data_IF_771245523372
#
_entry.id   IF_771245523372
#
_cell.length_a   1.000
_cell.length_b   1.000
_cell.length_c   1.000
_cell.angle_alpha   90.00
_cell.angle_beta   90.00
_cell.angle_gamma   90.00
#
_symmetry.space_group_name_H-M   'P 1'
#
loop_
_entity.id
_entity.type
_entity.pdbx_description
1 polymer ?
#
# COMPACT_ATOMS: atom_id res chain seq x y z
N UNK A 1 -14.77 18.83 -13.50
CA UNK A 1 -14.55 17.98 -11.84
C UNK A 1 -16.02 18.10 -12.03
N UNK A 2 -15.83 16.56 -12.03
CA UNK A 2 -17.57 15.21 -11.64
C UNK A 2 -17.07 14.59 -10.32
N UNK A 3 -18.02 14.26 -9.53
CA UNK A 3 -17.86 13.61 -8.14
C UNK A 3 -18.46 12.42 -8.89
N UNK A 4 -17.64 11.67 -8.05
CA UNK A 4 -17.42 9.93 -8.16
C UNK A 4 -17.42 9.10 -7.17
N UNK A 5 -18.83 8.57 -6.82
CA UNK A 5 -18.91 7.73 -5.38
C UNK A 5 -18.76 5.95 -6.04
N UNK A 6 -17.72 5.90 -5.01
CA UNK A 6 -17.65 4.47 -5.43
C UNK A 6 -18.87 3.59 -4.50
N UNK A 7 -19.81 2.49 -5.37
CA UNK A 7 -20.54 1.83 -5.02
C UNK A 7 -20.23 0.67 -4.12
N UNK A 8 -19.33 0.04 -5.28
CA UNK A 8 -18.76 -1.45 -5.93
C UNK A 8 -19.84 -2.43 -6.20
N UNK A 9 -19.37 -3.24 -6.11
CA UNK A 9 -20.63 -4.86 -6.02
C UNK A 9 -21.38 -4.65 -7.60
N UNK A 10 -21.43 -3.82 -8.17
CA UNK A 10 -22.49 -3.46 -9.60
C UNK A 10 -21.18 -4.53 -10.96
N UNK A 11 -20.34 -4.03 -10.81
CA UNK A 11 -19.60 -4.75 -12.06
C UNK A 11 -19.81 -6.12 -11.93
N UNK A 12 -20.17 -6.89 -13.08
CA UNK A 12 -19.97 -8.86 -12.98
C UNK A 12 -19.04 -9.07 -12.54
N UNK A 13 -18.77 -10.32 -11.61
CA UNK A 13 -17.28 -10.95 -11.55
C UNK A 13 -16.81 -11.65 -12.92
N UNK A 14 -16.17 -11.70 -13.66
CA UNK A 14 -14.95 -12.21 -14.47
C UNK A 14 -14.10 -12.55 -14.29
N UNK A 15 -13.77 -13.94 -14.67
CA UNK A 15 -12.31 -14.42 -14.30
C UNK A 15 -11.47 -13.75 -15.10
N UNK A 16 -10.48 -13.68 -14.78
CA UNK A 16 -9.71 -12.95 -15.31
C UNK A 16 -8.39 -14.28 -16.20
N UNK A 17 -8.11 -14.00 -17.45
CA UNK A 17 -7.99 -14.95 -18.47
C UNK A 17 -6.33 -14.56 -18.79
N UNK A 18 -5.42 -14.80 -18.83
CA UNK A 18 -4.04 -14.44 -19.40
C UNK A 18 -3.56 -15.56 -20.21
N UNK A 19 -2.42 -15.45 -21.02
CA UNK A 19 -1.36 -16.42 -21.44
C UNK A 19 -0.11 -15.78 -21.76
N UNK A 20 0.86 -16.78 -22.02
CA UNK A 20 2.16 -16.40 -21.93
C UNK A 20 2.59 -17.53 -22.85
N UNK A 21 3.32 -16.97 -24.33
CA UNK A 21 2.89 -17.70 -25.46
C UNK A 21 4.58 -18.06 -25.61
N UNK A 22 4.90 -19.02 -25.67
CA UNK A 22 6.09 -20.08 -25.84
C UNK A 22 6.47 -20.38 -27.41
N UNK A 23 7.88 -20.19 -27.21
CA UNK A 23 8.35 -19.61 -28.96
C UNK A 23 9.77 -20.26 -29.13
N UNK A 24 10.28 -20.74 -30.11
CA UNK A 24 11.59 -20.98 -30.29
C UNK A 24 11.41 -22.11 -30.62
N UNK A 25 13.08 -22.62 -30.28
CA UNK A 25 13.39 -23.98 -29.80
C UNK A 25 14.43 -24.40 -29.11
N UNK A 26 13.86 -25.25 -28.07
CA UNK A 26 14.25 -25.95 -26.53
C UNK A 26 15.50 -26.60 -26.68
N UNK A 27 16.52 -26.71 -26.34
CA UNK A 27 17.70 -27.23 -26.00
C UNK A 27 17.61 -28.45 -24.86
N UNK A 28 18.01 -29.12 -25.21
CA UNK A 28 19.02 -30.09 -23.78
C UNK A 28 18.95 -29.40 -23.03
N UNK A 29 18.74 -29.17 -21.67
CA UNK A 29 19.22 -28.12 -20.38
C UNK A 29 18.74 -26.58 -20.18
N UNK A 30 18.54 -26.19 -21.39
CA UNK A 30 17.10 -25.06 -21.35
C UNK A 30 16.36 -25.34 -20.08
N UNK A 31 16.04 -24.16 -19.68
CA UNK A 31 14.93 -24.11 -18.23
C UNK A 31 14.04 -23.03 -18.99
N UNK A 32 12.95 -23.39 -18.24
CA UNK A 32 11.47 -22.56 -18.53
C UNK A 32 10.67 -21.84 -17.08
N UNK A 33 10.79 -20.92 -16.78
CA UNK A 33 10.46 -20.81 -15.41
C UNK A 33 9.33 -19.75 -15.64
N UNK A 34 8.10 -20.34 -14.93
CA UNK A 34 7.01 -19.49 -14.44
C UNK A 34 6.90 -18.64 -13.04
N UNK A 35 6.88 -17.56 -12.79
CA UNK A 35 7.04 -16.99 -11.37
C UNK A 35 5.69 -16.10 -11.24
N UNK A 36 4.70 -16.36 -10.07
CA UNK A 36 3.71 -15.68 -8.93
C UNK A 36 4.22 -15.70 -8.11
N UNK A 37 4.40 -13.94 -7.81
CA UNK A 37 4.67 -13.12 -6.63
C UNK A 37 6.23 -13.81 -6.72
N UNK A 38 6.64 -14.87 -4.68
CA UNK A 38 8.05 -15.17 -4.30
C UNK A 38 8.22 -16.27 -5.35
N UNK A 39 6.96 -17.03 -5.76
CA UNK A 39 7.05 -18.72 -5.75
C UNK A 39 7.33 -18.80 -7.53
N UNK A 40 8.00 -19.71 -7.22
CA UNK A 40 8.58 -20.09 -9.17
C UNK A 40 8.08 -21.66 -9.53
N UNK A 41 8.25 -21.91 -10.63
CA UNK A 41 7.80 -23.16 -10.86
C UNK A 41 8.86 -23.24 -12.20
N UNK A 42 9.71 -24.39 -12.33
CA UNK A 42 10.71 -24.59 -13.41
C UNK A 42 10.43 -25.77 -14.23
N UNK A 43 10.47 -25.94 -15.15
CA UNK A 43 10.67 -27.01 -16.54
C UNK A 43 11.99 -26.65 -17.39
N UNK A 44 13.05 -28.31 -16.61
CA UNK A 44 14.12 -28.27 -17.29
C UNK A 44 13.74 -29.20 -18.72
N UNK A 45 14.32 -29.04 -19.72
CA UNK A 45 14.32 -29.80 -21.06
C UNK A 45 15.50 -30.99 -21.29
N UNK A 46 14.70 -31.83 -21.25
CA UNK A 46 15.50 -33.31 -21.08
C UNK A 46 16.03 -33.59 -22.34
N UNK A 47 15.92 -32.73 -23.55
CA UNK A 47 15.99 -33.33 -24.99
C UNK A 47 15.82 -32.05 -25.99
N UNK A 48 15.90 -32.23 -26.91
CA UNK A 48 15.43 -31.25 -27.78
C UNK A 48 13.85 -31.35 -27.74
N UNK A 49 12.82 -30.49 -27.53
CA UNK A 49 11.75 -30.78 -27.25
C UNK A 49 10.87 -29.50 -27.99
N UNK A 50 9.72 -30.01 -28.60
CA UNK A 50 8.62 -29.48 -29.18
C UNK A 50 8.25 -28.19 -28.20
N UNK A 51 7.30 -26.99 -28.73
CA UNK A 51 6.90 -25.96 -27.87
C UNK A 51 5.51 -26.77 -26.90
N UNK A 52 4.56 -27.68 -27.58
CA UNK A 52 3.72 -27.78 -26.78
C UNK A 52 4.53 -28.52 -25.71
N UNK A 53 5.65 -29.63 -25.50
CA UNK A 53 6.21 -30.31 -24.29
C UNK A 53 6.84 -29.42 -23.64
N UNK A 54 7.60 -28.53 -23.70
CA UNK A 54 7.57 -27.39 -22.64
C UNK A 54 6.63 -26.83 -22.03
N UNK A 55 5.69 -26.41 -23.09
CA UNK A 55 3.79 -25.84 -22.42
C UNK A 55 3.26 -27.25 -21.37
N UNK A 56 3.38 -28.40 -21.86
CA UNK A 56 2.96 -29.55 -21.07
C UNK A 56 3.57 -29.84 -19.92
N UNK A 57 5.19 -29.24 -19.91
CA UNK A 57 5.75 -29.37 -18.58
C UNK A 57 5.38 -28.46 -17.85
N UNK A 58 5.09 -27.16 -18.36
CA UNK A 58 4.97 -26.20 -17.39
C UNK A 58 3.58 -25.49 -16.88
N UNK A 59 2.45 -26.41 -16.92
CA UNK A 59 1.02 -26.64 -16.63
C UNK A 59 1.26 -27.64 -15.94
N UNK A 60 1.76 -28.73 -16.20
CA UNK A 60 2.40 -29.98 -15.22
C UNK A 60 2.45 -29.29 -14.08
N UNK A 61 3.88 -28.57 -13.90
CA UNK A 61 4.10 -28.19 -13.10
C UNK A 61 3.72 -26.70 -11.89
N UNK A 62 2.76 -26.39 -12.80
CA UNK A 62 2.44 -25.25 -11.94
C UNK A 62 0.86 -25.25 -11.37
N UNK A 63 0.04 -26.91 -11.83
CA UNK A 63 -0.63 -27.34 -11.21
C UNK A 63 -0.22 -28.67 -9.82
N UNK A 64 0.70 -29.07 -10.43
CA UNK A 64 1.52 -29.46 -9.08
C UNK A 64 1.98 -28.53 -7.72
N UNK A 65 2.01 -27.40 -8.13
CA UNK A 65 2.23 -26.11 -6.96
C UNK A 65 1.45 -26.27 -5.94
N UNK A 66 1.97 -26.57 -4.51
CA UNK A 66 0.76 -25.86 -3.54
C UNK A 66 1.23 -24.64 -3.07
N UNK A 67 1.98 -23.86 -3.52
CA UNK A 67 1.82 -22.14 -3.07
C UNK A 67 0.48 -21.73 -3.05
N UNK A 68 0.26 -20.96 -2.18
CA UNK A 68 -1.41 -20.38 -2.65
C UNK A 68 -1.46 -18.94 -3.68
N UNK A 69 -0.54 -18.65 -3.59
CA UNK A 69 -0.23 -17.55 -5.20
C UNK A 69 -0.32 -18.22 -6.53
N UNK A 70 0.11 -19.48 -6.48
CA UNK A 70 0.05 -19.97 -7.70
C UNK A 70 -1.83 -20.76 -7.78
N UNK A 71 -1.98 -21.17 -6.56
CA UNK A 71 -3.26 -22.18 -6.13
C UNK A 71 -4.35 -20.84 -6.49
N UNK A 72 -4.26 -19.63 -6.84
CA UNK A 72 -4.83 -19.05 -7.27
C UNK A 72 -5.33 -19.05 -8.50
N UNK A 73 -5.19 -19.46 -9.56
CA UNK A 73 -5.55 -20.34 -11.06
C UNK A 73 -4.85 -21.49 -11.31
N UNK A 74 -5.98 -21.65 -12.23
CA UNK A 74 -5.52 -23.02 -13.13
C UNK A 74 -4.55 -22.65 -14.38
N UNK A 75 -3.74 -23.40 -14.52
CA UNK A 75 -2.81 -23.32 -16.17
C UNK A 75 -3.91 -24.73 -16.89
N UNK A 76 -3.54 -23.97 -17.79
CA UNK A 76 -4.21 -24.62 -19.00
C UNK A 76 -3.14 -24.89 -20.47
N UNK A 77 -2.88 -26.50 -20.74
CA UNK A 77 -2.08 -26.41 -22.42
C UNK A 77 -3.12 -26.03 -23.25
N UNK A 78 -2.71 -24.53 -23.67
CA UNK A 78 -3.41 -23.68 -24.97
C UNK A 78 -2.27 -23.96 -26.42
N UNK A 79 -1.55 -24.86 -26.34
CA UNK A 79 0.19 -24.40 -27.34
C UNK A 79 -0.26 -23.94 -28.53
N UNK A 80 0.24 -22.65 -28.81
CA UNK A 80 1.96 -22.50 -28.14
C UNK A 80 1.51 -21.63 -26.84
N UNK A 81 0.48 -21.35 -26.54
CA UNK A 81 0.12 -20.90 -25.04
C UNK A 81 0.02 -21.35 -23.99
N UNK A 82 0.56 -20.97 -22.69
CA UNK A 82 0.15 -21.34 -21.63
C UNK A 82 -0.84 -20.26 -21.11
N UNK A 83 -2.48 -20.71 -20.16
CA UNK A 83 -3.36 -20.00 -20.63
C UNK A 83 -3.83 -20.56 -18.85
N UNK A 84 -3.37 -18.76 -18.15
CA UNK A 84 -3.80 -18.66 -16.38
C UNK A 84 -5.80 -18.81 -16.53
N UNK A 85 -6.35 -19.17 -16.10
CA UNK A 85 -7.65 -19.10 -15.51
C UNK A 85 -7.39 -18.64 -14.24
N UNK A 86 -7.60 -16.95 -13.66
CA UNK A 86 -8.15 -17.23 -12.38
C UNK A 86 -9.40 -18.15 -11.92
N UNK A 87 -8.92 -19.16 -10.68
CA UNK A 87 -9.95 -19.82 -10.13
C UNK A 87 -11.19 -18.91 -9.19
N UNK A 88 -10.96 -17.84 -8.92
CA UNK A 88 -11.91 -16.93 -8.61
C UNK A 88 -12.08 -15.87 -9.14
N UNK A 89 -13.75 -15.34 -10.32
CA UNK A 89 -13.47 -14.29 -10.85
C UNK A 89 -13.79 -13.05 -9.70
N UNK A 90 -13.23 -11.91 -10.68
CA UNK A 90 -13.11 -10.97 -10.49
C UNK A 90 -11.62 -10.75 -9.55
N UNK A 91 -10.78 -11.93 -9.19
CA UNK A 91 -9.58 -11.86 -8.90
C UNK A 91 -8.77 -11.50 -10.14
N UNK A 92 -7.57 -10.79 -10.17
CA UNK A 92 -6.37 -10.64 -11.04
C UNK A 92 -5.21 -11.82 -10.86
N UNK A 93 -4.18 -12.14 -11.85
CA UNK A 93 -3.31 -12.77 -11.81
C UNK A 93 -2.17 -12.67 -12.35
N UNK A 94 -0.79 -12.42 -11.86
CA UNK A 94 0.11 -11.81 -12.51
C UNK A 94 1.11 -13.02 -12.41
N UNK A 95 1.73 -13.08 -13.77
CA UNK A 95 2.74 -14.47 -13.94
C UNK A 95 3.51 -14.00 -14.71
N UNK A 96 4.90 -14.20 -14.74
CA UNK A 96 6.11 -13.76 -15.31
C UNK A 96 6.70 -14.76 -15.90
N UNK A 97 7.04 -14.73 -16.95
CA UNK A 97 8.46 -16.35 -17.49
C UNK A 97 9.39 -15.84 -17.48
N UNK A 98 10.19 -16.54 -17.35
CA UNK A 98 12.07 -16.31 -17.17
C UNK A 98 12.41 -18.06 -18.22
N UNK A 99 13.50 -17.62 -18.59
CA UNK A 99 13.94 -18.12 -19.35
C UNK A 99 15.58 -18.16 -19.81
N UNK A 100 16.25 -19.86 -19.31
CA UNK A 100 17.49 -19.71 -19.29
C UNK A 100 18.19 -20.89 -20.33
N UNK A 101 18.07 -20.23 -21.74
CA UNK A 101 18.33 -20.97 -22.83
C UNK A 101 19.90 -20.74 -23.50
N UNK A 102 20.36 -22.05 -23.88
CA UNK A 102 21.95 -21.81 -24.85
C UNK A 102 21.08 -21.73 -26.67
N UNK A 103 19.53 -21.67 -26.70
CA UNK A 103 19.18 -21.73 -27.91
C UNK A 103 18.52 -20.38 -27.95
N UNK A 104 16.83 -20.60 -29.08
CA UNK A 104 16.61 -19.24 -29.29
C UNK A 104 14.87 -19.77 -28.32
N UNK A 105 14.70 -21.05 -27.48
CA UNK A 105 13.70 -20.44 -27.04
C UNK A 105 13.14 -19.66 -26.16
N UNK A 106 12.15 -18.94 -26.10
CA UNK A 106 11.18 -18.02 -25.25
C UNK A 106 10.10 -18.14 -25.13
N UNK A 107 9.72 -17.14 -23.60
CA UNK A 107 8.49 -16.97 -22.63
C UNK A 107 8.23 -15.60 -23.02
N UNK A 108 6.79 -15.56 -23.78
CA UNK A 108 6.65 -14.33 -24.03
C UNK A 108 5.87 -13.29 -22.53
N UNK A 109 5.70 -11.88 -23.15
CA UNK A 109 5.44 -11.46 -21.97
C UNK A 109 3.95 -12.07 -21.54
N UNK A 110 3.52 -11.68 -20.46
CA UNK A 110 1.81 -12.22 -19.74
C UNK A 110 0.83 -11.46 -20.88
N UNK A 111 -0.13 -11.62 -21.38
CA UNK A 111 -0.80 -10.80 -21.99
C UNK A 111 -2.29 -11.42 -21.65
N UNK A 112 -3.27 -10.24 -21.39
CA UNK A 112 -4.97 -10.95 -20.94
C UNK A 112 -5.51 -10.97 -22.39
N UNK A 113 -6.10 -12.10 -22.21
CA UNK A 113 -7.53 -12.38 -23.37
C UNK A 113 -8.82 -12.42 -22.71
N UNK A 114 -9.28 -11.80 -21.11
CA UNK A 114 -10.22 -11.47 -21.03
C UNK A 114 -10.03 -10.67 -20.08
N UNK A 115 -10.18 -9.42 -19.51
CA UNK A 115 -9.66 -8.76 -18.24
C UNK A 115 -10.54 -8.85 -17.20
N UNK A 116 -9.76 -8.91 -16.02
CA UNK A 116 -10.22 -8.63 -14.62
C UNK A 116 -11.40 -7.32 -14.70
N UNK A 117 -12.94 -8.30 -14.15
CA UNK A 117 -13.79 -7.13 -13.91
C UNK A 117 -14.06 -8.03 -12.45
N UNK A 118 -15.12 -7.30 -11.69
CA UNK A 118 -15.54 -7.61 -10.25
C UNK A 118 -15.97 -6.63 -9.84
N UNK A 119 -16.84 -6.79 -8.21
CA UNK A 119 -17.26 -5.79 -7.93
C UNK A 119 -16.28 -4.76 -6.50
N UNK A 120 -15.27 -5.78 -6.24
CA UNK A 120 -14.24 -5.05 -5.94
C UNK A 120 -12.87 -4.70 -6.77
N UNK A 121 -13.02 -4.00 -7.95
CA UNK A 121 -12.29 -3.76 -8.62
C UNK A 121 -12.37 -1.97 -9.01
N UNK A 122 -11.50 -1.15 -9.00
CA UNK A 122 -11.36 -0.18 -8.84
C UNK A 122 -11.64 0.38 -10.60
N UNK A 123 -10.75 -0.39 -11.46
CA UNK A 123 -11.49 -0.26 -12.76
C UNK A 123 -12.39 -0.79 -13.23
N UNK A 124 -13.19 -1.45 -12.98
CA UNK A 124 -14.22 -1.50 -13.33
C UNK A 124 -15.30 -0.14 -13.31
N UNK A 125 -16.10 0.51 -14.40
CA UNK A 125 -16.53 1.78 -14.51
C UNK A 125 -17.87 1.27 -13.59
N UNK A 126 -18.09 0.53 -13.68
CA UNK A 126 -19.77 -0.08 -13.42
C UNK A 126 -20.02 0.19 -11.56
N UNK A 127 -18.39 0.03 -10.83
CA UNK A 127 -18.34 0.07 -9.75
C UNK A 127 -18.40 1.75 -9.33
N UNK A 128 -18.93 2.77 -10.04
CA UNK A 128 -18.72 3.82 -9.77
C UNK A 128 -19.60 4.62 -10.34
N UNK A 129 -20.52 5.44 -9.41
CA UNK A 129 -21.95 6.31 -9.48
C UNK A 129 -21.13 7.66 -10.18
N UNK A 130 -21.56 8.41 -10.67
CA UNK A 130 -21.51 10.07 -11.14
C UNK A 130 -23.33 10.62 -10.82
N UNK A 131 -23.14 11.20 -10.00
CA UNK A 131 -24.49 12.35 -9.94
C UNK A 131 -25.09 12.84 -10.64
N UNK A 132 -25.36 12.33 -11.69
CA UNK A 132 -26.62 12.99 -12.77
C UNK A 132 -26.00 11.82 -14.19
N UNK A 133 -25.48 11.20 -14.30
CA UNK A 133 -25.29 9.86 -15.92
C UNK A 133 -25.17 8.83 -15.35
N UNK A 134 -24.22 8.62 -17.01
CA UNK A 134 -23.75 6.92 -16.63
C UNK A 134 -22.34 6.56 -16.18
N UNK A 135 -22.47 5.56 -15.07
CA UNK A 135 -21.28 4.53 -14.57
C UNK A 135 -20.17 5.20 -15.77
N UNK A 136 -19.25 5.91 -14.64
CA UNK A 136 -17.60 5.99 -15.58
C UNK A 136 -16.68 6.00 -14.28
N UNK A 137 -15.33 6.10 -14.99
CA UNK A 137 -14.43 5.88 -14.05
C UNK A 137 -14.03 7.08 -13.65
N UNK A 138 -13.57 7.62 -12.29
CA UNK A 138 -12.37 9.01 -12.09
C UNK A 138 -11.37 9.15 -12.95
N UNK A 139 -11.30 10.37 -13.63
CA UNK A 139 -10.70 11.15 -14.01
C UNK A 139 -10.00 12.22 -13.44
N UNK A 140 -8.24 12.90 -13.97
CA UNK A 140 -7.65 13.66 -13.26
C UNK A 140 -9.07 15.37 -13.57
N UNK A 141 -8.46 15.96 -12.09
CA UNK A 141 -9.63 16.62 -11.81
C UNK A 141 -11.09 16.41 -11.47
N UNK A 142 -11.37 14.97 -10.89
CA UNK A 142 -12.43 14.71 -10.57
C UNK A 142 -12.36 14.70 -9.09
N UNK A 143 -13.88 14.51 -8.20
CA UNK A 143 -13.46 14.41 -6.78
C UNK A 143 -14.24 12.71 -6.51
N UNK A 144 -13.32 12.15 -6.10
CA UNK A 144 -13.60 11.02 -5.71
C UNK A 144 -13.80 10.40 -3.99
N UNK A 145 -15.34 9.70 -3.98
CA UNK A 145 -15.73 9.75 -2.32
C UNK A 145 -15.91 8.57 -2.41
N UNK A 146 -15.64 7.77 -1.24
CA UNK A 146 -15.96 6.50 -0.44
C UNK A 146 -17.14 6.61 0.69
N UNK A 147 -18.18 6.50 0.57
CA UNK A 147 -18.86 6.64 1.41
C UNK A 147 -20.49 5.54 1.17
N UNK A 148 -21.18 5.31 2.42
CA UNK A 148 -22.28 4.09 2.67
C UNK A 148 -21.88 2.95 2.02
N UNK A 149 -21.08 2.35 1.88
CA UNK A 149 -20.68 1.30 1.24
C UNK A 149 -19.92 0.04 2.40
N UNK A 150 -19.84 -1.01 2.09
CA UNK A 150 -19.10 -2.11 2.83
C UNK A 150 -18.12 -2.58 1.90
N UNK A 151 -18.49 -2.75 0.62
CA UNK A 151 -17.48 -3.54 -0.30
C UNK A 151 -16.53 -2.80 -0.60
N UNK A 152 -15.18 -3.78 -0.47
CA UNK A 152 -13.69 -3.57 -0.13
C UNK A 152 -13.50 -2.88 -1.94
N UNK A 153 -12.35 -2.23 -2.29
CA UNK A 153 -11.62 -1.87 -3.09
C UNK A 153 -10.81 -2.82 -3.17
N UNK A 154 -10.32 -3.73 -3.75
CA UNK A 154 -9.35 -4.57 -3.79
C UNK A 154 -8.27 -4.85 -4.59
N UNK A 155 -8.84 -4.35 -6.17
CA UNK A 155 -8.04 -4.77 -7.23
C UNK A 155 -8.37 -3.47 -8.22
N UNK A 156 -7.24 -3.28 -9.52
CA UNK A 156 -7.00 -2.43 -10.32
C UNK A 156 -6.52 -1.07 -9.82
N UNK A 157 -5.92 -1.35 -8.43
CA UNK A 157 -5.26 -0.36 -7.97
C UNK A 157 -4.13 1.05 -8.46
N UNK A 158 -3.88 0.33 -9.97
CA UNK A 158 -2.32 1.54 -9.51
C UNK A 158 -2.67 2.07 -11.01
N UNK A 159 -3.18 3.55 -10.75
CA UNK A 159 -3.76 4.41 -10.91
C UNK A 159 -3.01 5.95 -11.06
N UNK A 160 -1.53 5.58 -10.59
CA UNK A 160 -0.81 6.82 -10.80
C UNK A 160 -0.87 7.97 -11.82
N UNK A 161 -1.34 7.68 -13.15
CA UNK A 161 -1.48 8.64 -14.18
C UNK A 161 -2.55 9.42 -13.93
N UNK A 162 -3.78 9.40 -12.78
CA UNK A 162 -5.25 9.80 -12.52
C UNK A 162 -4.73 11.14 -11.65
N UNK A 163 -4.84 12.11 -12.01
CA UNK A 163 -4.34 13.38 -10.30
C UNK A 163 -5.90 14.00 -10.03
N UNK A 164 -6.47 13.55 -9.08
CA UNK A 164 -7.75 13.85 -8.68
C UNK A 164 -8.17 15.35 -7.51
N UNK A 165 -9.21 15.95 -7.60
CA UNK A 165 -8.96 17.41 -6.93
C UNK A 165 -9.02 16.96 -5.65
N UNK A 166 -10.13 15.87 -5.15
CA UNK A 166 -9.64 15.56 -4.03
C UNK A 166 -10.64 13.75 -3.89
N UNK A 167 -9.79 13.53 -2.79
CA UNK A 167 -10.15 11.87 -2.04
C UNK A 167 -10.87 12.35 -0.77
N UNK A 168 -11.98 11.39 -0.52
CA UNK A 168 -12.99 11.85 0.83
C UNK A 168 -13.47 10.63 0.91
N UNK A 169 -12.83 10.09 2.50
CA UNK A 169 -13.48 8.67 3.06
C UNK A 169 -14.76 9.17 4.43
N UNK A 170 -15.64 8.68 4.29
CA UNK A 170 -16.66 9.17 4.85
C UNK A 170 -16.68 7.89 6.21
N UNK A 171 -16.68 8.24 7.27
CA UNK A 171 -16.90 6.97 8.40
C UNK A 171 -18.50 6.27 7.78
N UNK A 172 -18.59 6.43 7.31
CA UNK A 172 -20.05 5.48 6.69
C UNK A 172 -19.23 4.07 6.13
N UNK A 173 -18.08 4.34 5.32
CA UNK A 173 -17.63 3.65 4.40
C UNK A 173 -17.01 2.68 5.02
N UNK A 174 -17.02 1.30 5.27
CA UNK A 174 -16.64 0.52 5.92
C UNK A 174 -16.37 -0.71 5.56
N UNK A 175 -16.24 -0.59 3.73
CA UNK A 175 -14.96 -1.48 3.56
C UNK A 175 -13.41 -1.31 3.20
N UNK A 176 -13.20 -2.27 2.40
CA UNK A 176 -11.48 -1.58 2.78
C UNK A 176 -11.19 -1.18 1.29
N UNK A 177 -10.22 -0.34 1.93
CA UNK A 177 -9.01 0.07 0.42
C UNK A 177 -7.42 -0.60 0.59
N UNK A 178 -7.43 -1.35 -1.00
CA UNK A 178 -5.76 -1.51 -0.84
C UNK A 178 -6.21 -3.61 -0.54
N UNK A 179 -5.06 -4.11 -0.52
CA UNK A 179 -4.87 -5.34 -0.20
C UNK A 179 -3.99 -5.64 1.03
N UNK A 180 -3.83 -6.38 1.96
CA UNK A 180 -2.91 -6.92 3.18
C UNK A 180 -1.48 -6.94 2.63
N UNK A 181 -0.49 -7.07 3.86
CA UNK A 181 0.78 -7.18 3.08
C UNK A 181 1.14 -8.72 2.96
N UNK A 182 0.21 -9.28 3.86
CA UNK A 182 -0.21 -10.56 3.84
C UNK A 182 -1.20 -11.16 3.66
N UNK A 183 -1.07 -12.06 2.32
CA UNK A 183 -2.89 -12.41 1.77
C UNK A 183 -2.98 -13.79 2.83
N UNK A 184 -3.82 -13.89 3.57
CA UNK A 184 -4.75 -14.96 3.89
C UNK A 184 -6.38 -15.47 3.43
N UNK A 185 -6.59 -14.99 2.74
CA UNK A 185 -7.52 -15.34 1.95
C UNK A 185 -7.28 -17.45 1.95
N UNK A 186 -6.66 -18.07 1.97
CA UNK A 186 -6.46 -19.64 2.36
C UNK A 186 -5.35 -19.05 3.24
N UNK A 187 -6.34 -19.52 4.57
CA UNK A 187 -5.38 -19.54 5.94
C UNK A 187 -4.29 -20.46 6.07
N UNK A 188 -4.69 -21.51 5.61
CA UNK A 188 -3.64 -23.05 5.10
C UNK A 188 -2.63 -22.62 4.49
N UNK A 189 -2.50 -21.23 3.47
CA UNK A 189 -1.15 -21.43 2.23
C UNK A 189 -1.20 -20.02 2.34
N UNK A 190 -0.70 -19.08 3.40
CA UNK A 190 -0.75 -17.59 3.34
C UNK A 190 0.77 -17.17 2.61
N UNK A 191 0.25 -15.89 2.08
CA UNK A 191 1.41 -15.54 1.02
C UNK A 191 1.72 -14.09 1.22
N UNK A 192 2.57 -13.55 0.87
CA UNK A 192 3.26 -12.25 0.98
C UNK A 192 2.64 -11.53 -0.40
N UNK A 193 1.86 -10.40 -0.01
CA UNK A 193 0.74 -10.20 -1.22
C UNK A 193 1.84 -9.83 -2.59
N UNK A 194 1.41 -10.16 -3.76
CA UNK A 194 2.48 -9.47 -4.47
C UNK A 194 1.86 -8.74 -5.64
N UNK A 195 0.62 -8.17 -5.89
CA UNK A 195 0.12 -7.09 -6.33
C UNK A 195 0.11 -5.83 -5.56
N UNK A 196 -0.22 -4.96 -6.15
CA UNK A 196 -0.81 -3.60 -5.29
C UNK A 196 -1.40 -3.47 -4.29
N UNK A 197 -1.11 -3.33 -3.14
CA UNK A 197 -1.33 -2.96 -1.65
C UNK A 197 -1.80 -2.12 -1.51
N UNK A 198 -1.34 -0.67 -2.23
CA UNK A 198 -2.39 0.55 -1.97
C UNK A 198 -3.15 0.95 -3.55
N UNK A 199 -3.72 1.98 -3.05
CA UNK A 199 -4.53 2.48 -4.14
C UNK A 199 -3.28 4.01 -4.53
N UNK A 200 -2.64 3.34 -5.89
CA UNK A 200 -1.93 4.52 -6.25
C UNK A 200 -2.68 5.39 -7.14
N UNK A 201 -2.66 6.53 -6.57
CA UNK A 201 -3.46 7.87 -6.96
C UNK A 201 -2.84 9.10 -6.48
N UNK A 202 -2.74 9.88 -7.86
CA UNK A 202 -2.57 10.92 -7.10
C UNK A 202 -3.85 12.14 -6.21
N UNK A 203 -3.26 12.85 -5.60
CA UNK A 203 -5.07 13.55 -5.22
C UNK A 203 -4.18 14.60 -4.56
N UNK A 204 -4.91 16.02 -4.83
CA UNK A 204 -4.40 17.57 -4.02
C UNK A 204 -4.93 17.29 -2.71
N UNK A 205 -6.45 17.08 -2.40
CA UNK A 205 -6.58 16.81 -1.02
C UNK A 205 -7.19 15.76 -0.98
N UNK A 206 -6.92 14.99 0.61
CA UNK A 206 -7.51 13.86 0.92
C UNK A 206 -8.06 13.98 2.35
N UNK A 207 -9.51 13.76 2.01
CA UNK A 207 -10.32 13.62 3.77
C UNK A 207 -10.53 12.43 4.10
N UNK A 208 -10.28 12.11 5.33
CA UNK A 208 -10.33 11.08 6.06
C UNK A 208 -10.93 10.77 7.25
N UNK A 209 -12.05 10.28 7.65
CA UNK A 209 -12.64 10.70 9.19
C UNK A 209 -13.98 11.39 9.09
N UNK A 210 -14.37 11.85 7.95
CA UNK A 210 -15.26 12.68 8.31
C UNK A 210 -16.94 12.43 8.47
N UNK A 211 -17.63 12.49 9.47
CA UNK A 211 -19.02 12.08 9.65
C UNK A 211 -19.01 11.49 10.76
N UNK A 212 -20.42 10.74 11.36
CA UNK A 212 -20.21 9.27 11.89
C UNK A 212 -19.85 7.98 11.31
N UNK A 213 -19.78 7.06 11.65
CA UNK A 213 -20.11 5.78 11.60
C UNK A 213 -18.37 4.99 12.05
N UNK A 214 -18.35 3.46 11.19
CA UNK A 214 -17.15 2.75 11.94
C UNK A 214 -15.61 3.10 11.18
N UNK A 215 -15.70 3.52 10.20
CA UNK A 215 -14.91 3.72 9.01
C UNK A 215 -14.16 2.51 8.67
N UNK A 216 -13.45 2.60 7.75
CA UNK A 216 -12.40 1.26 7.04
C UNK A 216 -12.01 0.78 8.01
N UNK A 217 -11.21 -0.39 8.49
CA UNK A 217 -10.41 -0.66 8.94
C UNK A 217 -9.26 -1.13 8.32
N UNK A 218 -9.07 -1.02 7.08
CA UNK A 218 -8.05 -0.54 6.54
C UNK A 218 -8.05 0.23 4.84
N UNK A 219 -7.64 1.29 4.50
CA UNK A 219 -7.22 2.41 4.01
C UNK A 219 -5.80 2.75 3.75
N UNK A 220 -5.57 2.04 2.43
CA UNK A 220 -4.10 2.05 1.87
C UNK A 220 -4.01 3.08 0.47
N UNK A 221 -2.99 3.89 0.73
CA UNK A 221 -3.22 5.55 0.09
C UNK A 221 -1.95 5.47 -0.53
N UNK A 222 -1.29 5.44 -2.01
CA UNK A 222 -0.05 6.06 -2.50
C UNK A 222 -0.33 6.93 -3.35
N UNK A 223 -0.14 8.64 -2.82
CA UNK A 223 -0.06 10.02 -3.64
C UNK A 223 1.16 10.08 -4.53
N UNK A 224 1.91 9.26 -4.79
CA UNK A 224 2.88 9.35 -5.75
C UNK A 224 3.30 10.45 -5.44
N UNK A 225 3.86 11.26 -6.63
CA UNK A 225 4.77 12.35 -6.45
C UNK A 225 3.54 14.11 -6.56
N UNK A 226 2.44 13.08 -6.48
CA UNK A 226 1.46 14.57 -6.27
C UNK A 226 1.82 15.72 -5.34
N UNK A 227 1.85 16.91 -4.85
CA UNK A 227 1.39 17.56 -3.75
C UNK A 227 -0.19 17.14 -2.88
N UNK A 228 0.11 16.81 -1.33
CA UNK A 228 -1.12 16.36 -1.18
C UNK A 228 -1.09 16.83 0.36
N UNK A 229 -2.47 17.84 0.59
CA UNK A 229 -3.08 17.68 1.47
C UNK A 229 -3.84 16.84 2.35
N UNK A 230 -3.20 16.16 3.09
CA UNK A 230 -3.86 15.12 4.07
C UNK A 230 -4.20 15.34 5.15
N UNK A 231 -5.99 15.25 5.78
CA UNK A 231 -6.48 15.14 6.54
C UNK A 231 -7.08 14.59 7.05
N UNK A 232 -7.19 14.20 8.46
CA UNK A 232 -7.91 12.87 8.94
C UNK A 232 -8.21 13.19 10.52
N UNK A 233 -9.76 12.87 10.54
CA UNK A 233 -10.29 12.93 11.80
C UNK A 233 -10.88 12.34 12.30
N UNK A 234 -10.92 11.01 11.91
CA UNK A 234 -11.02 9.59 12.56
C UNK A 234 -10.40 8.86 11.59
N UNK A 235 -9.75 7.78 11.85
CA UNK A 235 -9.17 6.19 10.74
C UNK A 235 -9.78 5.10 10.92
N UNK A 236 -10.96 4.70 11.96
CA UNK A 236 -12.00 3.38 11.95
C UNK A 236 -11.11 2.97 12.67
N UNK A 237 -11.32 1.44 12.90
CA UNK A 237 -10.35 0.31 13.69
C UNK A 237 -9.63 -0.52 13.04
N UNK A 238 -8.38 -0.74 13.36
CA UNK A 238 -7.74 -1.81 12.71
C UNK A 238 -8.66 -2.97 12.28
N UNK A 239 -7.63 -3.47 11.18
CA UNK A 239 -8.88 -4.83 10.80
C UNK A 239 -7.32 -5.91 10.98
N UNK A 240 -6.41 -5.41 10.99
CA UNK A 240 -4.92 -6.16 11.37
C UNK A 240 -4.33 -5.99 12.90
N UNK A 241 -4.02 -7.04 13.10
CA UNK A 241 -3.49 -6.66 14.49
C UNK A 241 -1.48 -5.98 14.35
N UNK A 242 -1.79 -4.90 14.84
CA UNK A 242 -0.33 -4.19 14.73
C UNK A 242 -0.17 -3.15 13.67
N UNK A 243 -1.06 -3.14 12.75
CA UNK A 243 -1.18 -2.44 11.47
C UNK A 243 -2.51 -1.18 11.69
N UNK A 244 -1.75 -0.25 11.51
CA UNK A 244 -2.65 1.18 11.66
C UNK A 244 -4.15 0.83 10.25
N UNK A 245 -5.59 1.35 10.84
CA UNK A 245 -6.35 1.01 9.68
C UNK A 245 -5.71 2.24 8.48
N UNK A 246 -4.75 3.09 8.41
CA UNK A 246 -4.53 4.14 6.95
C UNK A 246 -3.14 3.90 7.14
N UNK A 247 -2.55 3.44 5.66
CA UNK A 247 -1.44 3.35 5.54
C UNK A 247 -1.58 5.05 4.47
N UNK A 248 -0.63 5.43 4.69
CA UNK A 248 -0.32 6.44 3.56
C UNK A 248 1.25 6.18 3.03
N UNK A 249 1.60 6.52 1.28
CA UNK A 249 2.82 7.20 0.85
C UNK A 249 2.05 8.39 0.45
N UNK A 250 3.65 9.27 -0.03
CA UNK A 250 3.54 10.35 -1.32
C UNK A 250 4.69 11.12 -0.83
N UNK A 251 5.57 11.38 -2.19
CA UNK A 251 6.95 11.36 -2.09
C UNK A 251 7.40 12.99 -2.53
N UNK A 252 6.13 13.72 -2.71
CA UNK A 252 6.25 15.41 -2.85
C UNK A 252 6.82 16.32 -1.92
N UNK A 253 7.87 17.19 -2.14
CA UNK A 253 8.47 17.68 -1.14
C UNK A 253 7.48 18.37 -0.11
N UNK A 254 6.58 19.22 -0.72
CA UNK A 254 5.27 19.94 -0.08
C UNK A 254 3.92 19.31 0.58
N UNK A 255 3.97 17.89 0.72
CA UNK A 255 3.04 17.04 1.49
C UNK A 255 2.78 18.08 3.15
N UNK A 256 1.64 18.04 2.87
CA UNK A 256 0.93 18.55 4.26
C UNK A 256 0.02 17.46 4.88
N UNK A 257 0.55 17.07 6.07
CA UNK A 257 -0.52 15.93 6.92
C UNK A 257 -0.90 16.61 8.65
N UNK A 258 -2.28 16.40 8.71
CA UNK A 258 -2.97 16.69 10.42
C UNK A 258 -3.98 15.62 10.25
N UNK A 259 -3.57 15.06 11.72
CA UNK A 259 -4.33 14.34 12.39
C UNK A 259 -4.81 14.61 13.72
N UNK A 260 -5.92 14.56 13.90
CA UNK A 260 -6.86 15.05 15.07
C UNK A 260 -7.10 13.61 15.59
N UNK A 261 -7.48 12.64 15.22
CA UNK A 261 -8.29 11.52 15.66
C UNK A 261 -7.64 10.02 15.19
N UNK A 262 -7.37 9.16 15.33
CA UNK A 262 -7.17 7.66 14.69
C UNK A 262 -5.62 7.28 14.60
N UNK A 263 -5.38 6.08 14.27
CA UNK A 263 -4.40 5.24 13.92
C UNK A 263 -3.46 5.42 12.50
N UNK A 264 -2.30 6.11 12.67
CA UNK A 264 -2.08 6.14 11.21
C UNK A 264 -0.35 5.77 11.19
N UNK A 265 -0.24 4.77 9.82
CA UNK A 265 0.80 4.55 9.61
C UNK A 265 1.40 5.43 7.94
N UNK A 266 2.75 5.85 8.37
CA UNK A 266 3.45 6.79 7.54
C UNK A 266 4.71 6.10 6.92
N UNK A 267 4.64 5.33 5.78
CA UNK A 267 5.69 4.74 4.81
C UNK A 267 6.28 3.94 6.13
N UNK A 268 5.30 3.20 6.30
CA UNK A 268 5.46 2.07 7.61
C UNK A 268 5.66 0.73 7.77
N UNK A 269 5.47 0.04 5.98
CA UNK A 269 6.58 -0.76 5.71
C UNK A 269 7.89 -0.88 5.30
N UNK A 270 9.14 -1.22 5.92
CA UNK A 270 10.47 -1.44 5.26
C UNK A 270 10.65 -1.54 3.78
N UNK A 271 11.24 -0.60 3.08
CA UNK A 271 11.00 -0.41 1.86
C UNK A 271 10.37 0.99 1.08
N UNK A 272 8.81 1.47 1.84
CA UNK A 272 8.56 2.36 1.63
C UNK A 272 9.10 3.63 1.98
N UNK A 273 8.42 4.73 1.23
CA UNK A 273 9.06 6.11 1.46
C UNK A 273 7.86 7.35 1.63
N UNK A 274 8.15 8.08 2.03
CA UNK A 274 7.54 9.24 2.12
C UNK A 274 7.96 10.73 1.90
N UNK A 275 7.64 11.77 2.23
CA UNK A 275 8.52 13.02 2.07
C UNK A 275 7.28 13.78 3.04
N UNK A 276 7.30 14.44 3.72
CA UNK A 276 6.13 15.58 4.61
C UNK A 276 7.02 16.46 5.20
N UNK A 277 6.24 18.10 4.50
CA UNK A 277 7.14 19.19 4.54
C UNK A 277 6.56 19.57 5.98
N UNK A 278 4.86 19.11 6.43
CA UNK A 278 4.71 19.64 7.79
C UNK A 278 3.30 18.14 8.18
N UNK A 279 3.66 17.88 9.58
CA UNK A 279 3.32 16.76 10.64
C UNK A 279 2.55 17.62 11.46
N UNK A 280 1.03 17.73 11.60
CA UNK A 280 0.62 18.37 12.46
C UNK A 280 -0.36 16.83 13.05
N UNK A 281 0.05 16.95 14.31
CA UNK A 281 -0.52 15.89 15.54
C UNK A 281 -1.17 16.30 16.27
N UNK A 282 -2.82 16.27 16.67
CA UNK A 282 -3.27 16.99 17.47
C UNK A 282 -4.12 16.11 18.11
N UNK A 283 -5.53 16.55 18.98
CA UNK A 283 -6.52 15.61 19.60
C UNK A 283 -7.92 16.33 19.30
N UNK A 284 -8.99 15.31 19.31
CA UNK A 284 -10.29 15.79 19.30
C UNK A 284 -10.92 16.16 20.41
N UNK A 285 -10.85 15.30 21.47
CA UNK A 285 -11.46 14.96 22.55
C UNK A 285 -10.18 14.82 23.93
N UNK A 286 -9.71 13.47 23.40
CA UNK A 286 -8.93 13.08 24.73
C UNK A 286 -7.00 13.32 24.00
N UNK A 287 -6.38 14.48 24.40
CA UNK A 287 -4.84 14.69 24.18
C UNK A 287 -3.92 13.92 24.21
N UNK A 288 -4.55 12.37 25.10
CA UNK A 288 -3.95 11.75 25.34
C UNK A 288 -3.70 10.37 24.48
N UNK A 289 -5.20 9.76 24.10
CA UNK A 289 -5.24 8.95 23.09
C UNK A 289 -5.97 8.60 21.69
N UNK A 290 -6.51 9.83 21.50
CA UNK A 290 -7.35 10.24 20.40
C UNK A 290 -6.61 9.96 19.06
N UNK A 291 -4.64 9.96 19.13
CA UNK A 291 -4.07 9.94 18.08
C UNK A 291 -2.52 9.09 18.00
N UNK A 292 -2.79 8.33 17.13
CA UNK A 292 -1.48 7.49 17.35
C UNK A 292 -0.39 7.44 15.91
N UNK A 293 0.53 7.87 15.89
CA UNK A 293 1.32 7.81 14.84
C UNK A 293 2.39 7.38 14.28
N UNK A 294 2.72 6.55 13.50
CA UNK A 294 4.16 5.82 13.14
C UNK A 294 4.70 6.21 11.95
N UNK A 295 5.79 6.99 11.78
CA UNK A 295 6.63 7.22 10.60
C UNK A 295 7.38 5.92 10.89
N UNK A 296 7.88 5.82 9.28
CA UNK A 296 8.59 4.52 9.21
C UNK A 296 9.85 5.43 8.88
N UNK A 297 10.98 4.37 8.75
CA UNK A 297 12.39 4.51 8.74
C UNK A 297 12.34 4.56 6.65
N UNK A 298 11.88 5.36 6.25
CA UNK A 298 11.84 6.01 4.99
C UNK A 298 11.32 7.22 4.50
N UNK A 299 10.47 7.87 5.59
CA UNK A 299 9.66 8.90 5.71
C UNK A 299 10.82 10.04 5.69
N UNK A 300 11.51 11.08 4.77
CA UNK A 300 11.89 12.16 4.61
C UNK A 300 10.96 13.54 5.35
N UNK A 301 11.81 14.01 6.18
CA UNK A 301 10.57 15.59 6.64
C UNK A 301 11.83 16.54 6.36
N UNK A 302 10.83 17.63 5.56
CA UNK A 302 11.35 18.98 4.71
C UNK A 302 11.06 19.87 5.91
N UNK A 303 9.97 19.95 6.77
CA UNK A 303 9.91 20.85 7.69
C UNK A 303 9.61 20.72 9.18
N UNK A 304 8.42 20.99 9.33
CA UNK A 304 7.94 21.07 10.86
C UNK A 304 6.92 19.56 11.41
N UNK A 305 7.35 18.84 12.50
CA UNK A 305 6.55 17.91 13.31
C UNK A 305 6.22 19.02 14.33
N UNK A 306 4.67 18.93 14.07
CA UNK A 306 3.90 19.70 15.14
C UNK A 306 3.19 18.78 15.89
N UNK A 307 3.45 18.70 17.31
CA UNK A 307 2.60 17.63 18.82
C UNK A 307 2.31 17.99 19.74
N UNK A 308 0.78 18.61 19.35
CA UNK A 308 -0.29 18.54 20.38
C UNK A 308 -1.05 17.93 21.09
N UNK A 309 -0.76 16.50 21.21
CA UNK A 309 -1.58 15.59 22.11
C UNK A 309 -0.94 13.80 21.19
N UNK A 310 -1.52 12.94 21.49
CA UNK A 310 -1.24 11.70 21.02
C UNK A 310 -0.09 11.37 21.03
N UNK A 311 0.24 10.22 20.68
CA UNK A 311 1.32 8.80 20.67
C UNK A 311 2.29 9.68 18.82
N UNK A 312 3.46 9.50 19.25
CA UNK A 312 4.14 9.58 17.90
C UNK A 312 5.06 8.84 17.46
N UNK A 313 5.40 7.70 16.48
CA UNK A 313 6.72 7.39 16.66
C UNK A 313 7.42 8.20 15.11
N UNK A 314 8.79 8.06 15.23
CA UNK A 314 9.30 8.76 14.49
C UNK A 314 10.98 7.79 14.47
N UNK A 315 10.92 6.94 13.08
CA UNK A 315 12.20 5.49 13.03
C UNK A 315 12.90 6.51 11.75
N UNK A 316 12.82 7.53 11.46
CA UNK A 316 13.62 8.76 10.82
C UNK A 316 14.24 9.65 10.50
N UNK A 317 15.00 10.10 9.93
CA UNK A 317 15.52 11.56 10.37
C UNK A 317 14.53 12.71 10.35
N UNK A 318 14.35 13.90 11.44
CA UNK A 318 13.66 14.71 11.46
C UNK A 318 14.66 15.85 11.46
N UNK A 319 13.39 16.52 10.95
CA UNK A 319 14.29 18.48 10.66
C UNK A 319 13.98 19.21 12.17
N UNK A 320 12.70 19.85 11.96
CA UNK A 320 12.27 20.92 13.51
C UNK A 320 11.17 19.77 14.09
N UNK A 321 11.57 19.87 15.02
CA UNK A 321 10.02 18.64 16.67
C UNK A 321 9.23 19.82 17.21
N UNK A 322 7.98 20.45 17.31
CA UNK A 322 7.54 21.12 18.27
C UNK A 322 6.74 20.32 19.15
N UNK A 323 6.93 19.98 20.69
CA UNK A 323 6.23 19.56 21.29
C UNK A 323 5.57 20.41 22.12
N UNK A 324 3.93 20.37 22.28
CA UNK A 324 3.17 21.10 23.01
C UNK A 324 2.99 20.21 23.88
N UNK A 325 2.05 18.94 23.84
CA UNK A 325 1.97 17.95 24.60
C UNK A 325 2.31 16.44 24.52
N UNK A 326 1.30 15.41 24.49
CA UNK A 326 1.46 14.04 23.83
C UNK A 326 2.91 13.16 24.21
N UNK A 327 3.33 12.06 23.61
CA UNK A 327 4.38 11.05 23.84
C UNK A 327 5.37 11.13 22.13
N UNK A 328 6.19 11.64 22.32
CA UNK A 328 6.98 11.43 21.33
C UNK A 328 7.92 10.07 21.29
N UNK A 329 8.10 9.39 20.76
CA UNK A 329 9.35 8.57 20.22
C UNK A 329 10.38 8.61 19.36
N UNK A 330 11.67 8.81 19.67
CA UNK A 330 12.31 8.58 18.44
C UNK A 330 13.36 7.30 18.54
N UNK A 331 13.18 7.00 17.62
CA UNK A 331 13.89 5.04 17.53
C UNK A 331 14.96 4.89 16.54
N UNK A 332 16.12 4.17 17.29
CA UNK A 332 17.34 3.34 16.25
C UNK A 332 18.02 4.40 15.72
N UNK A 333 18.52 4.95 14.64
CA UNK A 333 19.58 5.94 13.54
C UNK A 333 19.11 7.43 13.81
N UNK A 334 17.42 7.04 14.00
CA UNK A 334 16.56 8.94 13.19
C UNK A 334 17.73 9.73 14.48
N UNK A 335 17.85 10.93 13.66
CA UNK A 335 18.51 12.20 14.05
C UNK A 335 17.10 12.87 13.84
N UNK A 336 17.37 14.34 15.33
CA UNK A 336 16.63 15.52 14.84
C UNK A 336 17.86 16.78 14.31
N UNK A 337 17.74 17.38 13.40
CA UNK A 337 18.88 17.86 12.50
C UNK A 337 18.89 19.31 13.21
N UNK A 338 17.77 20.22 13.02
CA UNK A 338 17.19 21.22 13.26
C UNK A 338 17.41 21.88 14.73
N UNK A 339 15.98 21.30 15.94
CA UNK A 339 15.59 21.89 16.68
C UNK A 339 14.70 20.68 17.25
N UNK A 340 14.53 20.52 18.46
CA UNK A 340 13.78 19.46 19.07
C UNK A 340 13.22 20.38 20.48
N UNK A 341 11.56 21.08 20.43
CA UNK A 341 11.29 22.41 21.14
C UNK A 341 10.59 21.48 22.27
N UNK A 342 10.69 21.61 22.96
CA UNK A 342 9.57 20.33 24.83
C UNK A 342 9.08 22.03 24.66
N UNK A 343 8.17 22.50 24.96
CA UNK A 343 7.29 22.68 25.27
C UNK A 343 5.87 22.22 26.54
N UNK A 344 5.96 21.08 26.33
CA UNK A 344 4.89 20.11 27.02
C UNK A 344 5.49 18.66 26.61
N UNK A 345 4.62 17.25 27.52
CA UNK A 345 4.43 16.01 27.10
C UNK A 345 5.88 15.49 27.10
N UNK A 346 6.02 14.38 26.54
CA UNK A 346 7.53 13.53 26.74
C UNK A 346 8.20 12.84 25.56
N UNK A 347 9.37 13.56 25.20
CA UNK A 347 10.47 12.69 24.31
C UNK A 347 11.10 11.13 24.74
N UNK A 348 10.30 10.54 23.96
CA UNK A 348 11.23 9.10 24.50
C UNK A 348 12.54 8.97 23.32
N UNK A 349 13.60 9.35 23.83
CA UNK A 349 14.81 9.32 23.04
C UNK A 349 15.31 7.67 22.92
N UNK A 350 15.10 6.90 22.07
CA UNK A 350 15.63 5.56 22.14
C UNK A 350 16.48 5.74 20.59
N UNK A 351 17.23 6.76 20.03
CA UNK A 351 18.11 6.82 19.38
C UNK A 351 19.65 7.39 19.44
N UNK A 352 20.58 6.41 18.65
CA UNK A 352 21.45 6.82 18.10
C UNK A 352 22.20 7.94 17.73
N UNK A 353 21.05 8.41 16.71
CA UNK A 353 21.03 9.75 16.21
C UNK A 353 21.27 10.93 16.69
N UNK A 354 22.38 12.01 15.69
CA UNK A 354 22.23 13.26 16.28
C UNK A 354 21.42 13.77 16.95
N UNK A 355 21.07 14.70 17.95
CA UNK A 355 20.15 15.42 18.67
C UNK A 355 20.64 16.57 18.61
N UNK A 356 20.24 18.07 17.82
CA UNK A 356 20.39 19.38 17.58
C UNK A 356 19.59 20.13 17.85
N UNK A 357 20.35 21.33 19.04
CA UNK A 357 19.24 22.01 19.88
C UNK A 357 18.35 21.56 20.70
N UNK A 358 18.44 20.51 21.71
CA UNK A 358 17.21 20.76 22.39
C UNK A 358 16.61 21.67 23.12
N UNK A 359 15.59 22.53 22.86
CA UNK A 359 14.93 23.35 24.00
C UNK A 359 14.20 23.02 24.79
N UNK A 360 14.07 22.47 25.96
CA UNK A 360 13.15 22.12 27.03
C UNK A 360 12.51 23.22 28.05
N UNK A 361 11.11 23.32 27.85
CA UNK A 361 10.46 24.35 28.57
C UNK A 361 9.23 24.02 28.76
N UNK A 362 8.29 25.15 29.62
CA UNK A 362 7.01 24.52 29.99
C UNK A 362 6.40 23.21 30.48
N UNK A 363 7.60 22.70 31.18
CA UNK A 363 7.21 20.75 31.63
C UNK A 363 7.23 20.16 30.46
N UNK A 364 7.83 20.17 29.46
CA UNK A 364 8.68 19.34 28.84
C UNK A 364 9.88 17.93 29.49
N UNK A 365 9.49 16.85 29.16
CA UNK A 365 10.13 15.66 29.75
C UNK A 365 11.18 15.25 28.63
N UNK A 366 12.82 15.00 28.46
CA UNK A 366 13.52 14.63 27.43
C UNK A 366 13.91 13.44 28.00
N UNK A 367 13.17 12.26 27.68
CA UNK A 367 13.63 10.89 28.71
C UNK A 367 14.95 10.18 27.75
N UNK A 368 16.06 10.14 28.95
CA UNK A 368 17.33 8.56 28.15
C UNK A 368 17.23 7.76 28.73
N UNK A 369 16.39 7.14 29.55
CA UNK A 369 16.79 5.79 30.31
C UNK A 369 16.01 4.43 29.58
N UNK A 370 15.09 4.57 28.71
CA UNK A 370 14.94 3.74 28.05
C UNK A 370 15.77 3.18 26.98
N UNK A 371 17.03 4.01 26.70
CA UNK A 371 18.06 2.89 26.12
C UNK A 371 19.50 3.23 26.30
N UNK A 372 20.11 2.54 26.80
CA UNK A 372 21.56 2.18 27.40
C UNK A 372 22.75 2.50 26.72
N UNK A 373 22.54 2.80 25.25
CA UNK A 373 23.16 2.71 24.32
C UNK A 373 24.15 4.53 24.10
N UNK A 374 25.13 4.73 23.54
CA UNK A 374 26.13 5.80 23.49
C UNK A 374 24.95 7.19 22.32
N UNK A 375 25.36 8.25 22.62
CA UNK A 375 24.20 9.45 22.15
C UNK A 375 24.86 10.94 21.56
N UNK A 376 25.00 11.35 20.62
CA UNK A 376 25.40 12.51 20.79
C UNK A 376 24.24 13.47 20.61
N UNK A 377 24.37 14.64 21.37
CA UNK A 377 23.21 15.80 21.95
C UNK A 377 24.58 17.45 21.54
N UNK A 378 24.12 17.80 20.40
CA UNK A 378 24.65 19.09 20.30
C UNK A 378 24.03 20.77 20.29
N UNK A 379 24.40 21.30 21.03
CA UNK A 379 23.68 22.76 21.24
C UNK A 379 24.68 24.08 20.28
#
# INVERSE_FOLDING_TARGET
MATRVWEGGNAPAVAHVSKITVTGTWATNDTATLTCGSVSVTFTVGGTQTIGAVVAGLVSAWNAAAAGEMAEATAADASPDITFTSDTAGMPIEVTGYESTAGNGALGAQTDTTPNSGPNCWDSAANWSYLGTTRSLPVTGDDMVYENSPIPCLYGLAQSGITLASLTRLETFTGTLGLPRNNTLDANNPYVEYRPTHLEIGATSVYLGMGNGGGSGRFNLDTGSVQTDLNIWDSGTPLEAGIPPILWKGTHSSNTVTINKGSVGIAFFAGETATINVLNVSYAEFQATDVDVICGKGVTFNGTVDIDGGTVEINSNGLTVNQRAGVLTVLGGAAISTTLRLDGGTCHWNSVGTLTLPIISGGGVLDFRRDGRTRTVVD
#
